data_IF_671229979270
#
_entry.id   IF_671229979270
#
_cell.length_a   1.000
_cell.length_b   1.000
_cell.length_c   1.000
_cell.angle_alpha   90.00
_cell.angle_beta   90.00
_cell.angle_gamma   90.00
#
_symmetry.space_group_name_H-M   'P 1'
#
loop_
_entity.id
_entity.type
_entity.pdbx_description
1 polymer ?
#
# COMPACT_ATOMS: atom_id res chain seq x y z
N UNK A 1 25.53 21.81 20.68
CA UNK A 1 25.77 21.61 19.33
C UNK A 1 24.88 20.89 18.84
N UNK A 2 24.15 20.88 17.81
CA UNK A 2 23.09 20.64 16.81
C UNK A 2 23.64 19.27 16.14
N UNK A 3 23.83 17.86 16.38
CA UNK A 3 23.84 17.10 15.27
C UNK A 3 22.60 16.77 14.23
N UNK A 4 23.19 17.63 13.36
CA UNK A 4 22.64 17.58 11.60
C UNK A 4 22.16 16.62 11.45
N UNK A 5 23.28 15.45 11.50
CA UNK A 5 23.68 14.10 10.67
C UNK A 5 22.65 13.60 11.09
N UNK A 6 22.90 13.55 12.88
CA UNK A 6 21.59 12.34 13.71
C UNK A 6 20.34 12.79 13.66
N UNK A 7 19.92 14.28 13.32
CA UNK A 7 18.28 14.86 13.22
C UNK A 7 18.23 13.86 12.01
N UNK A 8 18.69 13.77 11.27
CA UNK A 8 18.67 13.70 9.79
C UNK A 8 18.21 12.27 9.62
N UNK A 9 19.39 11.34 9.97
CA UNK A 9 19.47 10.15 10.48
C UNK A 9 17.68 9.56 11.29
N UNK A 10 16.84 10.16 12.48
CA UNK A 10 16.08 10.20 13.00
C UNK A 10 15.09 10.36 12.22
N UNK A 11 14.93 11.42 11.51
CA UNK A 11 13.82 11.77 10.64
C UNK A 11 13.51 10.49 9.58
N UNK A 12 14.79 9.95 8.39
CA UNK A 12 14.42 9.02 7.97
C UNK A 12 13.94 7.85 8.53
N UNK A 13 15.00 7.32 9.89
CA UNK A 13 13.84 6.49 10.64
C UNK A 13 12.45 6.07 10.82
N UNK A 14 11.85 7.42 11.26
CA UNK A 14 10.74 8.28 11.79
C UNK A 14 9.70 7.24 10.01
N UNK A 15 10.51 8.49 8.69
CA UNK A 15 9.79 8.18 7.71
C UNK A 15 9.20 6.35 7.29
N UNK A 16 10.98 5.77 7.57
CA UNK A 16 10.78 4.34 7.02
C UNK A 16 9.64 3.59 8.04
N UNK A 17 9.33 4.04 9.38
CA UNK A 17 8.55 3.51 10.47
C UNK A 17 7.10 3.65 9.47
N UNK A 18 6.81 5.33 9.11
CA UNK A 18 5.42 5.32 8.53
C UNK A 18 5.17 5.17 7.20
N UNK A 19 6.07 4.43 6.10
CA UNK A 19 5.78 3.85 5.36
C UNK A 19 5.52 2.40 5.57
N UNK A 20 6.31 1.50 6.86
CA UNK A 20 6.18 0.61 6.72
C UNK A 20 4.80 0.35 7.30
N UNK A 21 4.18 1.49 8.30
CA UNK A 21 2.30 1.21 8.39
C UNK A 21 1.71 1.57 7.57
N UNK A 22 1.95 2.68 6.43
CA UNK A 22 0.89 2.71 5.18
C UNK A 22 0.96 1.85 4.19
N UNK A 23 2.03 0.70 3.95
CA UNK A 23 2.24 -0.12 3.06
C UNK A 23 1.38 -1.77 4.09
N UNK A 24 1.43 -1.51 5.08
CA UNK A 24 0.72 -2.50 6.20
C UNK A 24 -1.11 -2.23 6.15
N UNK A 25 -1.24 -1.10 6.22
CA UNK A 25 -2.89 -0.67 5.49
C UNK A 25 -3.25 -0.78 4.03
N UNK A 26 -2.65 -0.57 3.55
CA UNK A 26 -2.61 -0.49 2.57
C UNK A 26 -2.88 -1.83 1.54
N UNK A 27 -1.87 -3.13 2.11
CA UNK A 27 -1.87 -4.36 1.77
C UNK A 27 -3.37 -4.91 2.12
N UNK A 28 -3.71 -4.86 3.54
CA UNK A 28 -4.96 -5.16 3.82
C UNK A 28 -6.16 -4.97 3.05
N UNK A 29 -6.25 -3.03 3.30
CA UNK A 29 -7.37 -3.00 2.44
C UNK A 29 -7.73 -3.61 1.07
N UNK A 30 -6.23 -3.98 0.46
CA UNK A 30 -6.40 -4.76 -0.78
C UNK A 30 -6.70 -5.74 -0.35
N UNK A 31 -6.25 -6.48 0.29
CA UNK A 31 -6.50 -7.82 0.54
C UNK A 31 -8.85 -8.05 0.98
N UNK A 32 -8.86 -7.27 1.99
CA UNK A 32 -10.06 -7.17 2.15
C UNK A 32 -11.14 -6.69 0.83
N UNK A 33 -10.51 -5.86 0.05
CA UNK A 33 -11.43 -5.62 -1.23
C UNK A 33 -11.62 -6.73 -2.23
N UNK A 34 -10.21 -7.49 -2.22
CA UNK A 34 -10.17 -8.47 -3.17
C UNK A 34 -11.04 -9.75 -2.71
N UNK A 35 -11.92 -10.12 -1.44
CA UNK A 35 -12.16 -10.51 -0.40
C UNK A 35 -13.56 -10.56 -0.83
N UNK A 36 -13.99 -9.15 -0.97
CA UNK A 36 -15.46 -8.70 -1.15
C UNK A 36 -15.92 -9.08 -2.69
N UNK A 37 -14.56 -8.83 -3.92
CA UNK A 37 -15.05 -8.93 -4.96
C UNK A 37 -14.87 -10.12 -5.58
N UNK A 38 -14.68 -11.27 -4.23
CA UNK A 38 -14.43 -12.70 -4.72
C UNK A 38 -15.86 -13.42 -4.36
N UNK A 39 -16.59 -12.12 -3.18
CA UNK A 39 -17.74 -13.12 -2.58
C UNK A 39 -18.94 -12.53 -4.19
N UNK A 40 -18.56 -11.44 -4.01
CA UNK A 40 -19.89 -10.66 -5.60
C UNK A 40 -19.42 -11.71 -6.61
N UNK A 41 -18.12 -11.96 -7.01
CA UNK A 41 -17.99 -13.51 -8.14
C UNK A 41 -18.84 -14.25 -8.29
N UNK A 42 -18.61 -14.74 -7.02
CA UNK A 42 -19.74 -16.36 -6.76
C UNK A 42 -21.01 -15.92 -6.47
N UNK A 43 -21.44 -14.30 -6.45
CA UNK A 43 -23.00 -14.59 -6.30
C UNK A 43 -23.16 -14.09 -7.95
N UNK A 44 -22.52 -13.57 -8.58
CA UNK A 44 -22.36 -13.04 -10.30
C UNK A 44 -22.92 -14.30 -10.83
N UNK A 45 -22.31 -15.32 -10.42
CA UNK A 45 -22.16 -16.73 -11.24
C UNK A 45 -23.85 -17.34 -10.86
N UNK A 46 -24.30 -16.59 -10.21
CA UNK A 46 -26.19 -17.11 -9.84
C UNK A 46 -27.05 -16.01 -10.36
N UNK A 47 -26.53 -15.01 -10.86
CA UNK A 47 -27.60 -14.15 -11.19
C UNK A 47 -27.59 -13.69 -13.07
N UNK A 48 -28.34 -13.31 -13.32
CA UNK A 48 -28.19 -12.86 -15.20
C UNK A 48 -27.71 -11.64 -15.21
N UNK A 49 -27.80 -10.59 -14.37
CA UNK A 49 -26.92 -9.29 -14.19
C UNK A 49 -25.71 -9.46 -13.48
N UNK A 50 -24.55 -8.38 -14.10
CA UNK A 50 -23.75 -8.80 -13.26
C UNK A 50 -23.75 -7.75 -12.13
N UNK A 51 -22.80 -8.54 -10.98
CA UNK A 51 -22.79 -7.93 -9.75
C UNK A 51 -22.03 -7.30 -9.18
N UNK A 52 -20.66 -7.54 -9.81
CA UNK A 52 -19.26 -6.87 -9.52
C UNK A 52 -19.33 -5.60 -10.01
N UNK A 53 -18.78 -4.43 -9.26
CA UNK A 53 -18.72 -2.79 -9.56
C UNK A 53 -17.42 -2.44 -10.76
N UNK A 54 -17.63 -2.21 -11.79
CA UNK A 54 -15.90 -1.88 -12.05
C UNK A 54 -15.00 -1.44 -11.27
N UNK A 55 -16.14 -0.28 -10.32
CA UNK A 55 -15.00 0.64 -9.63
C UNK A 55 -14.72 -0.39 -8.18
N UNK A 56 -15.06 -1.14 -8.50
CA UNK A 56 -13.98 -1.84 -7.07
C UNK A 56 -13.03 -2.44 -7.61
N UNK A 57 -13.34 -3.40 -8.85
CA UNK A 57 -11.90 -3.69 -9.92
C UNK A 57 -10.78 -3.14 -9.47
N UNK A 58 -11.50 -1.22 -10.17
CA UNK A 58 -10.19 -0.70 -10.17
C UNK A 58 -9.82 -0.33 -9.03
N UNK A 59 -10.93 0.30 -7.91
CA UNK A 59 -9.80 0.48 -6.75
C UNK A 59 -9.13 -0.58 -6.31
N UNK A 60 -9.13 -1.73 -6.20
CA UNK A 60 -7.90 -2.55 -6.07
C UNK A 60 -6.59 -2.74 -6.85
N UNK A 61 -7.30 -2.29 -7.84
CA UNK A 61 -5.74 -2.17 -9.18
C UNK A 61 -5.23 -1.34 -8.87
N UNK A 62 -5.48 -0.29 -8.73
CA UNK A 62 -5.58 1.32 -7.81
C UNK A 62 -4.01 1.21 -6.40
N UNK A 63 -5.16 0.37 -5.79
CA UNK A 63 -4.32 -0.26 -4.31
C UNK A 63 -3.14 -0.56 -4.81
N UNK A 64 -3.12 -1.51 -5.14
CA UNK A 64 -1.87 -2.79 -5.82
C UNK A 64 -0.59 -2.02 -6.62
N UNK A 65 -1.32 -1.19 -7.06
CA UNK A 65 -0.06 0.11 -7.89
C UNK A 65 0.08 0.92 -6.86
N UNK A 66 -0.20 1.61 -6.26
CA UNK A 66 -0.23 2.18 -5.22
C UNK A 66 1.24 1.56 -3.85
N UNK A 67 0.85 0.23 -3.79
CA UNK A 67 1.71 -0.57 -2.71
C UNK A 67 2.95 -0.61 -3.25
N UNK A 68 2.97 -1.01 -4.82
CA UNK A 68 4.25 -1.39 -5.25
C UNK A 68 4.92 0.83 -5.21
N UNK A 69 4.44 1.75 -5.53
CA UNK A 69 5.01 2.59 -5.53
C UNK A 69 5.77 2.78 -3.90
N UNK A 70 4.21 3.02 -3.33
CA UNK A 70 5.26 2.94 -1.71
C UNK A 70 6.12 2.18 -1.38
N UNK A 71 6.74 0.74 -1.77
CA UNK A 71 7.64 0.11 -1.35
C UNK A 71 9.02 0.78 -2.56
N UNK A 72 8.47 1.22 -3.58
CA UNK A 72 9.64 1.65 -4.40
C UNK A 72 10.36 2.59 -3.60
N UNK A 73 9.57 3.81 -2.83
CA UNK A 73 10.15 4.98 -2.28
C UNK A 73 10.49 4.55 -1.09
N UNK A 74 10.03 3.48 -0.41
CA UNK A 74 10.67 2.61 1.17
C UNK A 74 12.26 2.45 1.00
N UNK A 75 12.38 2.09 -0.39
CA UNK A 75 13.85 1.30 -0.66
C UNK A 75 14.28 2.51 -0.91
N UNK A 76 14.38 3.47 -1.56
CA UNK A 76 14.60 4.64 -2.02
C UNK A 76 15.10 5.36 -0.99
N UNK A 77 14.16 5.34 0.33
CA UNK A 77 14.32 6.18 1.33
C UNK A 77 15.49 5.48 2.71
N UNK A 78 15.26 4.21 2.76
CA UNK A 78 16.47 3.29 3.11
C UNK A 78 17.81 3.26 2.44
N UNK A 79 17.71 3.43 1.12
CA UNK A 79 19.05 3.37 0.59
C UNK A 79 19.91 4.84 0.84
N UNK A 80 19.29 5.78 1.03
CA UNK A 80 19.49 7.19 1.51
C UNK A 80 20.32 7.12 2.77
N UNK A 81 19.18 6.32 3.62
CA UNK A 81 19.66 6.14 4.88
C UNK A 81 20.77 5.17 5.84
N UNK A 82 21.38 4.36 4.78
CA UNK A 82 22.37 3.70 4.35
C UNK A 82 23.63 4.50 3.87
N UNK A 83 23.53 5.43 3.18
CA UNK A 83 24.64 6.20 2.59
C UNK A 83 24.90 7.39 3.42
N UNK A 84 24.10 7.53 4.34
CA UNK A 84 24.41 8.58 5.17
C UNK A 84 25.64 8.08 6.78
#
# INVERSE_FOLDING_TARGET
MTDSLGELRAVLMEVRERLGDALGYAATARDRLSDALGLLSDLDGQHSEPLVPPELRRARDELERGLQLISGGAAVVADIGQRL
#
